data_IF_102286587132
#
_entry.id   IF_102286587132
#
_cell.length_a   1.000
_cell.length_b   1.000
_cell.length_c   1.000
_cell.angle_alpha   90.00
_cell.angle_beta   90.00
_cell.angle_gamma   90.00
#
_symmetry.space_group_name_H-M   'P 1'
#
loop_
_entity.id
_entity.type
_entity.pdbx_description
1 polymer ?
#
# COMPACT_ATOMS: atom_id res chain seq x y z
N UNK A 1 48.98 20.34 54.82
CA UNK A 1 47.90 20.80 54.30
C UNK A 1 47.87 20.67 52.66
N UNK A 2 47.65 19.72 52.42
CA UNK A 2 46.36 19.64 51.47
C UNK A 2 46.70 20.42 50.41
N UNK A 3 46.41 20.15 48.33
CA UNK A 3 45.35 19.72 48.41
C UNK A 3 46.06 19.29 46.66
N UNK A 4 45.81 17.57 46.78
CA UNK A 4 45.90 16.42 45.35
C UNK A 4 44.83 17.14 44.50
N UNK A 5 44.58 17.83 43.42
CA UNK A 5 43.61 18.21 42.80
C UNK A 5 43.51 16.92 41.70
N UNK A 6 42.31 15.95 41.89
CA UNK A 6 41.42 14.92 41.04
C UNK A 6 40.75 15.82 39.92
N UNK A 7 41.49 15.35 39.00
CA UNK A 7 40.33 16.08 37.66
C UNK A 7 39.72 14.93 37.22
N UNK A 8 38.54 14.88 37.65
CA UNK A 8 37.45 13.61 36.96
C UNK A 8 36.90 14.50 35.80
N UNK A 9 37.19 13.96 34.61
CA UNK A 9 37.03 14.01 33.31
C UNK A 9 35.18 13.12 33.19
N UNK A 10 34.32 13.76 33.25
CA UNK A 10 33.02 13.47 32.81
C UNK A 10 32.71 13.18 31.47
N UNK A 11 33.07 11.34 31.12
CA UNK A 11 32.80 11.69 29.43
C UNK A 11 30.96 11.98 29.24
N UNK A 12 30.72 12.91 28.71
CA UNK A 12 29.27 12.98 28.81
C UNK A 12 28.71 12.03 26.54
N UNK A 13 28.04 10.84 27.62
CA UNK A 13 27.55 9.77 27.16
C UNK A 13 26.12 10.51 26.21
N UNK A 14 26.40 11.07 25.43
CA UNK A 14 25.36 11.74 24.79
C UNK A 14 24.29 10.30 24.46
N UNK A 15 23.42 9.86 25.17
CA UNK A 15 22.37 9.27 24.71
C UNK A 15 21.26 9.44 23.55
N UNK A 16 21.83 9.63 22.12
CA UNK A 16 20.60 10.04 21.12
C UNK A 16 19.43 8.93 21.18
N UNK A 17 18.35 9.46 22.17
CA UNK A 17 17.31 8.77 22.26
C UNK A 17 16.99 9.13 20.73
N UNK A 18 17.16 8.59 19.58
CA UNK A 18 16.62 8.55 18.29
C UNK A 18 14.49 7.99 18.76
N UNK A 19 13.87 8.51 18.71
CA UNK A 19 12.57 8.59 19.02
C UNK A 19 11.67 7.68 17.73
N UNK A 20 11.74 6.46 18.13
CA UNK A 20 11.25 5.51 17.34
C UNK A 20 9.54 5.45 17.31
N UNK A 21 9.15 6.30 16.41
CA UNK A 21 8.02 6.44 15.93
C UNK A 21 7.56 5.46 15.44
N UNK A 22 6.80 4.27 15.87
CA UNK A 22 6.07 3.34 15.22
C UNK A 22 6.49 3.38 13.76
N UNK A 23 5.92 2.32 12.58
CA UNK A 23 6.20 2.75 11.26
C UNK A 23 4.37 2.67 10.84
N UNK A 24 4.20 3.86 10.26
CA UNK A 24 2.79 3.45 9.65
C UNK A 24 2.24 1.92 9.30
N UNK A 25 0.51 2.27 9.54
CA UNK A 25 -0.02 0.34 9.57
C UNK A 25 -1.31 0.44 8.61
N UNK A 26 -1.45 -0.72 7.76
CA UNK A 26 -2.48 -0.73 7.06
C UNK A 26 -3.96 -0.47 8.32
N UNK A 27 -4.79 0.20 7.78
CA UNK A 27 -6.12 0.35 8.32
C UNK A 27 -7.45 -0.01 7.52
N UNK A 28 -6.35 -0.61 6.24
CA UNK A 28 -7.93 -1.02 5.28
C UNK A 28 -9.40 0.24 4.85
N UNK A 29 -9.61 -0.01 3.71
CA UNK A 29 -10.93 0.86 3.14
C UNK A 29 -11.79 1.16 3.68
N UNK A 30 -11.85 0.62 5.13
CA UNK A 30 -13.08 1.00 6.43
C UNK A 30 -11.76 2.32 6.78
N UNK A 31 -10.91 2.46 7.19
CA UNK A 31 -10.09 3.83 7.49
C UNK A 31 -10.64 4.95 5.92
N UNK A 32 -10.87 4.81 5.58
CA UNK A 32 -10.97 5.52 3.85
C UNK A 32 -12.20 6.16 4.11
N UNK A 33 -13.20 6.00 4.44
CA UNK A 33 -14.74 6.00 4.45
C UNK A 33 -15.24 7.96 4.31
N UNK A 34 -14.70 8.31 4.53
CA UNK A 34 -14.63 10.14 4.26
C UNK A 34 -14.39 10.49 2.60
N UNK A 35 -13.94 8.99 2.04
CA UNK A 35 -14.22 9.58 0.39
C UNK A 35 -14.46 8.19 -0.22
N UNK A 36 -16.01 8.48 -0.08
CA UNK A 36 -17.06 7.58 -0.57
C UNK A 36 -17.48 7.27 -2.10
N UNK A 37 -16.82 8.02 -2.97
CA UNK A 37 -16.92 8.00 -4.28
C UNK A 37 -15.65 7.30 -4.75
N UNK A 38 -14.73 7.68 -4.41
CA UNK A 38 -13.47 7.13 -4.81
C UNK A 38 -13.57 5.76 -4.36
N UNK A 39 -14.09 5.10 -3.32
CA UNK A 39 -14.76 3.90 -2.86
C UNK A 39 -15.22 3.39 -3.66
N UNK A 40 -16.22 4.27 -4.48
CA UNK A 40 -17.72 2.90 -5.02
C UNK A 40 -16.69 2.94 -6.49
N UNK A 41 -15.65 3.74 -6.65
CA UNK A 41 -14.99 3.49 -8.22
C UNK A 41 -13.76 2.49 -7.58
N UNK A 42 -13.17 2.12 -6.78
CA UNK A 42 -12.27 1.36 -6.35
C UNK A 42 -13.22 0.08 -6.25
N UNK A 43 -14.42 -0.49 -6.32
CA UNK A 43 -14.61 -1.46 -5.91
C UNK A 43 -15.35 -2.09 -7.22
N UNK A 44 -15.80 -1.21 -8.00
CA UNK A 44 -15.69 -1.93 -9.15
C UNK A 44 -14.79 -1.97 -9.85
N UNK A 45 -13.34 -1.95 -9.73
CA UNK A 45 -12.10 -2.05 -10.62
C UNK A 45 -11.34 -3.14 -10.49
N UNK A 46 -10.62 -3.73 -10.95
CA UNK A 46 -10.33 -4.77 -11.56
C UNK A 46 -8.70 -5.22 -10.26
N UNK A 47 -8.56 -3.99 -9.46
CA UNK A 47 -7.57 -3.80 -8.11
C UNK A 47 -9.05 -4.52 -6.91
N UNK A 48 -9.90 -3.75 -7.00
CA UNK A 48 -10.26 -4.50 -5.64
C UNK A 48 -10.84 -5.99 -5.72
N UNK A 49 -11.03 -6.21 -7.34
CA UNK A 49 -11.35 -7.47 -7.24
C UNK A 49 -10.00 -8.56 -7.83
N UNK A 50 -9.18 -8.57 -7.43
CA UNK A 50 -7.44 -9.13 -7.84
C UNK A 50 -7.75 -10.29 -7.00
N UNK A 51 -8.11 -10.35 -5.67
CA UNK A 51 -7.74 -11.19 -4.91
C UNK A 51 -8.34 -12.85 -5.84
N UNK A 52 -10.08 -12.38 -6.11
CA UNK A 52 -10.82 -13.51 -6.72
C UNK A 52 -9.86 -13.77 -7.79
N UNK A 53 -9.34 -13.54 -8.83
CA UNK A 53 -8.44 -14.41 -9.76
C UNK A 53 -7.57 -15.21 -9.42
N UNK A 54 -7.41 -15.43 -7.89
CA UNK A 54 -6.24 -16.54 -7.12
C UNK A 54 -7.13 -18.14 -7.15
N UNK A 55 -8.75 -17.76 -7.09
CA UNK A 55 -9.30 -18.90 -6.62
C UNK A 55 -9.05 -20.26 -8.01
N UNK A 56 -10.04 -21.49 -7.60
CA UNK A 56 -9.69 -22.68 -8.69
C UNK A 56 -11.09 -22.18 -9.84
N UNK A 57 -10.55 -21.99 -11.00
CA UNK A 57 -11.01 -22.34 -11.85
C UNK A 57 -11.13 -20.77 -12.55
N UNK A 58 -10.89 -19.71 -12.42
CA UNK A 58 -10.56 -18.63 -12.76
C UNK A 58 -9.46 -18.21 -13.36
N UNK A 59 -9.64 -17.51 -15.03
CA UNK A 59 -8.67 -16.81 -15.65
C UNK A 59 -8.23 -18.12 -16.29
N UNK A 60 -8.92 -18.98 -16.28
CA UNK A 60 -8.15 -20.54 -17.01
C UNK A 60 -6.97 -20.10 -18.12
N UNK A 61 -7.86 -20.22 -19.23
CA UNK A 61 -6.87 -19.67 -19.99
C UNK A 61 -5.72 -19.05 -20.45
N UNK A 62 -5.64 -17.97 -19.56
CA UNK A 62 -4.75 -17.03 -19.34
C UNK A 62 -3.80 -17.77 -18.03
N UNK A 63 -4.14 -18.30 -16.97
CA UNK A 63 -3.34 -19.25 -16.29
C UNK A 63 -3.08 -20.32 -17.29
N UNK A 64 -3.07 -21.17 -17.72
CA UNK A 64 -2.67 -21.97 -19.01
C UNK A 64 -1.65 -21.70 -19.75
N UNK A 65 -1.62 -20.24 -20.47
CA UNK A 65 -1.07 -19.83 -20.86
C UNK A 65 0.62 -19.27 -20.29
N UNK A 66 0.55 -19.00 -19.21
CA UNK A 66 1.64 -18.27 -18.20
C UNK A 66 2.09 -19.88 -17.55
N UNK A 67 1.83 -21.08 -17.69
CA UNK A 67 2.13 -21.93 -17.26
C UNK A 67 1.98 -22.53 -15.90
N UNK A 68 0.51 -22.07 -15.22
CA UNK A 68 0.04 -22.01 -14.07
C UNK A 68 -1.36 -23.23 -14.37
N UNK A 69 -1.58 -24.17 -13.10
CA UNK A 69 -2.59 -24.89 -12.48
C UNK A 69 -4.40 -23.66 -12.68
N UNK A 70 -5.57 -23.77 -13.73
CA UNK A 70 -6.38 -23.11 -13.50
C UNK A 70 -7.09 -23.66 -12.73
N UNK A 71 -7.10 -24.94 -11.66
CA UNK A 71 -7.45 -25.35 -10.71
C UNK A 71 -6.83 -25.42 -9.37
N UNK A 72 -5.82 -24.95 -9.78
CA UNK A 72 -5.08 -24.65 -7.67
C UNK A 72 -5.71 -23.32 -7.30
N UNK A 73 -5.68 -23.35 -6.16
CA UNK A 73 -6.03 -22.26 -5.89
C UNK A 73 -4.82 -21.61 -5.01
N UNK A 74 -4.70 -20.51 -5.20
CA UNK A 74 -3.28 -19.50 -5.50
C UNK A 74 -3.41 -18.54 -3.86
N UNK A 75 -4.74 -18.51 -3.29
CA UNK A 75 -5.45 -17.82 -2.29
C UNK A 75 -4.38 -17.43 -1.21
N UNK A 76 -3.51 -18.80 -0.87
CA UNK A 76 -2.56 -18.43 0.11
C UNK A 76 -0.68 -18.63 -0.20
N UNK A 77 -0.54 -18.70 -1.62
CA UNK A 77 1.08 -19.01 -2.29
C UNK A 77 1.35 -17.38 -2.06
N UNK A 78 2.72 -17.23 -1.20
CA UNK A 78 3.14 -15.85 -0.78
C UNK A 78 3.34 -15.43 -2.65
N UNK A 79 3.41 -15.96 -3.29
CA UNK A 79 3.82 -15.28 -4.52
C UNK A 79 2.87 -14.18 -5.48
N UNK A 80 1.43 -14.99 -5.21
CA UNK A 80 0.09 -14.59 -5.30
C UNK A 80 -0.06 -13.21 -4.91
N UNK A 81 -0.03 -13.46 -3.35
CA UNK A 81 -0.98 -12.30 -2.67
C UNK A 81 0.01 -11.22 -2.91
N UNK A 82 0.93 -11.51 -2.47
CA UNK A 82 1.82 -10.11 -2.15
C UNK A 82 1.47 -9.20 -2.98
N UNK A 83 1.16 -9.14 -4.85
CA UNK A 83 0.23 -8.56 -5.61
C UNK A 83 -0.92 -8.18 -5.72
N UNK A 84 -1.85 -9.14 -5.14
CA UNK A 84 -3.02 -9.06 -5.11
C UNK A 84 -3.56 -9.18 -3.55
N UNK A 85 -3.32 -8.44 -2.34
CA UNK A 85 -3.95 -8.18 -1.18
C UNK A 85 -3.11 -6.45 -0.97
N UNK A 86 -3.44 -6.45 0.36
CA UNK A 86 -2.94 -4.55 0.95
C UNK A 86 -1.58 -5.28 1.91
N UNK A 87 -1.12 -4.72 2.01
CA UNK A 87 0.01 -5.13 2.74
C UNK A 87 0.59 -6.38 3.24
N UNK A 88 1.08 -6.72 2.11
CA UNK A 88 0.87 -8.54 2.54
C UNK A 88 1.99 -8.56 3.52
N UNK A 89 2.10 -9.36 4.80
CA UNK A 89 3.07 -9.15 5.60
C UNK A 89 3.57 -7.86 6.49
N UNK A 90 3.30 -7.01 5.94
CA UNK A 90 3.24 -5.64 6.49
C UNK A 90 2.27 -5.69 8.03
N UNK A 91 2.84 -4.48 8.93
CA UNK A 91 2.06 -4.50 10.21
C UNK A 91 0.82 -3.74 9.47
N UNK A 92 -0.02 -4.43 10.20
CA UNK A 92 -1.75 -4.01 9.94
C UNK A 92 -2.23 -4.82 8.87
N UNK A 93 -1.38 -5.13 7.83
CA UNK A 93 -1.65 -5.35 6.80
C UNK A 93 -2.37 -6.89 6.70
N UNK A 94 -2.04 -7.36 4.92
CA UNK A 94 -2.85 -8.64 4.79
C UNK A 94 -1.90 -9.95 5.37
N UNK A 95 -2.54 -10.75 6.25
CA UNK A 95 -2.15 -12.03 6.74
C UNK A 95 -2.60 -13.30 6.03
N UNK A 96 -3.74 -13.26 5.98
CA UNK A 96 -4.70 -14.52 6.05
C UNK A 96 -5.69 -14.07 5.48
N UNK A 97 -7.15 -14.94 4.95
CA UNK A 97 -8.32 -14.57 5.04
C UNK A 97 -9.21 -14.94 6.17
N UNK A 98 -8.81 -15.56 6.99
CA UNK A 98 -9.61 -15.19 8.43
C UNK A 98 -9.08 -14.40 9.37
N UNK A 99 -7.66 -13.76 9.87
CA UNK A 99 -7.69 -12.93 10.27
C UNK A 99 -7.50 -11.26 9.45
N UNK A 100 -7.48 -11.12 8.22
CA UNK A 100 -7.50 -9.91 7.45
C UNK A 100 -8.16 -10.08 5.87
N UNK A 101 -9.30 -10.49 5.99
CA UNK A 101 -10.44 -10.44 5.16
C UNK A 101 -10.38 -9.38 4.50
N UNK A 102 -10.87 -8.01 5.12
CA UNK A 102 -10.70 -6.97 4.52
C UNK A 102 -9.61 -6.16 3.68
N UNK A 103 -8.58 -6.88 3.78
CA UNK A 103 -7.40 -6.60 3.15
C UNK A 103 -6.76 -7.26 2.04
N UNK A 104 -7.96 -7.98 1.58
CA UNK A 104 -8.09 -8.93 0.44
C UNK A 104 -8.40 -8.02 -0.98
N UNK A 105 -7.54 -8.28 -2.14
CA UNK A 105 -7.51 -6.99 -2.99
C UNK A 105 -6.67 -6.33 -3.04
N UNK A 106 -6.80 -5.56 -3.88
CA UNK A 106 -5.51 -4.33 -4.11
C UNK A 106 -6.36 -2.81 -3.44
N UNK A 107 -5.86 -2.51 -2.50
CA UNK A 107 -6.57 -1.44 -1.85
C UNK A 107 -6.47 -0.17 -1.96
N UNK A 108 -6.86 0.91 -1.57
CA UNK A 108 -6.58 2.36 -1.23
C UNK A 108 -4.92 2.31 -1.30
N UNK A 109 -4.54 1.62 -0.11
CA UNK A 109 -3.08 1.95 1.13
C UNK A 109 -2.26 1.36 -0.20
N UNK A 110 -2.37 0.92 -1.51
CA UNK A 110 -1.05 -0.31 -2.35
C UNK A 110 -0.85 1.14 -2.83
N UNK A 111 -1.41 1.93 -3.47
CA UNK A 111 -1.07 3.60 -3.93
C UNK A 111 -0.88 4.30 -2.91
N UNK A 112 -1.65 4.55 -2.08
CA UNK A 112 -1.68 6.25 -0.87
C UNK A 112 -0.76 5.28 0.54
N UNK A 113 -0.03 4.37 0.31
CA UNK A 113 0.87 3.71 1.41
C UNK A 113 -0.17 3.58 2.92
N UNK A 114 0.60 3.10 4.25
CA UNK A 114 -0.21 2.33 4.97
C UNK A 114 -0.83 4.58 5.53
N UNK A 115 -2.51 3.55 5.75
CA UNK A 115 -3.62 4.97 6.55
C UNK A 115 -3.04 5.44 7.79
N UNK A 116 -2.83 4.76 8.60
CA UNK A 116 -3.04 5.10 10.50
C UNK A 116 -2.85 6.41 10.66
N UNK A 117 -1.53 7.60 10.04
CA UNK A 117 -1.39 8.16 10.49
C UNK A 117 -1.53 9.89 9.20
N UNK A 118 -1.12 9.88 8.02
CA UNK A 118 -1.60 10.63 7.22
C UNK A 118 -3.31 11.22 7.59
N UNK A 119 -3.81 9.97 7.66
CA UNK A 119 -5.32 9.70 7.70
C UNK A 119 -5.77 10.80 9.14
N UNK A 120 -4.80 11.06 9.97
CA UNK A 120 -5.30 11.68 11.46
C UNK A 120 -5.27 13.45 11.36
N UNK A 121 -3.98 13.58 10.55
CA UNK A 121 -4.25 14.82 9.69
C UNK A 121 -5.41 15.06 8.76
N UNK A 122 -6.07 14.22 7.82
CA UNK A 122 -7.47 14.36 7.21
C UNK A 122 -8.09 14.92 7.82
N UNK A 123 -8.54 13.90 9.14
CA UNK A 123 -9.49 13.91 10.36
C UNK A 123 -9.82 15.48 10.87
N UNK A 124 -8.97 16.33 10.94
CA UNK A 124 -8.20 17.22 11.99
C UNK A 124 -7.90 18.72 11.10
N UNK A 125 -7.17 18.00 10.15
CA UNK A 125 -7.19 19.23 8.76
C UNK A 125 -8.24 19.13 7.44
N UNK A 126 -9.12 18.38 7.64
CA UNK A 126 -10.05 17.94 6.71
C UNK A 126 -9.04 18.07 4.68
N UNK A 127 -9.01 19.47 4.52
CA UNK A 127 -8.24 19.98 3.60
C UNK A 127 -7.17 20.78 3.57
N UNK A 128 -6.95 21.78 5.09
CA UNK A 128 -6.02 22.60 5.18
C UNK A 128 -4.62 22.00 5.99
N UNK A 129 -4.41 20.79 4.79
CA UNK A 129 -3.10 20.56 4.87
C UNK A 129 -2.07 20.72 3.33
N UNK A 130 -0.92 20.30 3.46
CA UNK A 130 0.02 20.12 2.28
C UNK A 130 0.25 18.92 1.92
N UNK A 131 0.58 18.75 0.89
CA UNK A 131 1.56 17.59 0.54
C UNK A 131 2.50 16.96 1.02
N UNK A 132 3.13 18.14 1.18
CA UNK A 132 4.41 17.90 1.62
C UNK A 132 4.34 17.27 3.35
N UNK A 133 3.46 17.57 4.11
CA UNK A 133 2.94 17.26 5.12
C UNK A 133 1.86 15.28 5.64
N UNK A 134 1.43 15.21 4.50
CA UNK A 134 1.03 14.20 4.49
C UNK A 134 2.10 13.11 4.09
N UNK A 135 2.71 13.88 3.44
CA UNK A 135 4.12 12.48 2.62
C UNK A 135 4.63 12.32 3.66
N UNK A 136 5.16 13.60 4.91
CA UNK A 136 6.22 13.34 5.86
C UNK A 136 5.01 12.08 6.70
N UNK A 137 3.67 11.82 6.97
CA UNK A 137 3.27 10.85 7.51
C UNK A 137 2.95 9.96 6.80
N UNK A 138 3.70 9.72 5.51
CA UNK A 138 3.88 8.08 4.95
C UNK A 138 2.52 8.37 3.67
N UNK A 139 1.88 9.49 3.47
CA UNK A 139 1.18 8.82 2.06
C UNK A 139 2.28 8.95 1.14
N UNK A 140 1.44 8.21 -0.23
CA UNK A 140 1.69 7.97 -1.15
C UNK A 140 0.76 8.96 -2.70
N UNK A 141 1.39 9.43 -3.14
CA UNK A 141 0.44 9.72 -4.60
C UNK A 141 0.83 8.86 -6.09
N UNK A 142 0.15 7.74 -6.01
CA UNK A 142 0.36 6.41 -7.42
C UNK A 142 0.45 7.18 -8.49
N UNK A 143 -0.36 8.95 -8.77
CA UNK A 143 -0.58 9.49 -9.95
C UNK A 143 0.73 10.43 -10.15
N UNK A 144 1.87 10.05 -9.14
CA UNK A 144 2.90 10.81 -9.62
C UNK A 144 4.11 9.80 -9.31
N UNK A 145 4.41 8.73 -8.38
CA UNK A 145 5.16 7.94 -8.77
C UNK A 145 4.51 6.41 -9.29
N UNK A 146 5.05 6.25 -10.13
CA UNK A 146 5.00 5.01 -10.56
C UNK A 146 5.48 3.81 -10.17
N UNK A 147 6.42 3.78 -9.37
CA UNK A 147 6.59 3.01 -8.56
C UNK A 147 6.00 2.06 -7.90
N UNK A 148 4.54 2.57 -7.59
CA UNK A 148 3.44 2.03 -6.47
C UNK A 148 3.53 1.15 -7.43
N UNK A 149 3.18 1.29 -8.69
CA UNK A 149 2.58 -0.01 -9.78
C UNK A 149 2.85 -0.95 -10.16
N UNK A 150 4.61 -0.84 -10.36
CA UNK A 150 5.33 -1.01 -10.41
C UNK A 150 6.44 -2.42 -9.38
N UNK A 151 5.68 -2.07 -8.02
CA UNK A 151 5.80 -3.17 -7.12
C UNK A 151 4.95 -4.37 -7.55
N UNK A 152 4.45 -4.60 -8.19
CA UNK A 152 3.51 -5.42 -8.52
C UNK A 152 3.70 -5.62 -10.55
N UNK A 153 3.30 -4.45 -11.34
CA UNK A 153 3.47 -4.71 -12.74
C UNK A 153 4.52 -5.23 -13.36
N UNK A 154 5.32 -4.66 -12.56
CA UNK A 154 7.24 -5.22 -13.45
C UNK A 154 7.63 -6.07 -12.38
N UNK A 155 6.88 -6.70 -11.38
CA UNK A 155 7.75 -7.21 -10.02
C UNK A 155 7.69 -8.48 -11.31
N UNK A 156 9.09 -9.26 -10.88
CA UNK A 156 9.69 -10.62 -11.50
C UNK A 156 8.87 -11.45 -11.12
N UNK A 157 8.37 -11.84 -9.84
CA UNK A 157 7.52 -13.22 -9.45
C UNK A 157 6.30 -12.75 -10.44
N UNK A 158 5.76 -11.85 -10.95
CA UNK A 158 4.36 -11.60 -12.00
C UNK A 158 4.61 -12.72 -12.95
N UNK A 159 3.98 -13.64 -13.18
CA UNK A 159 3.45 -14.36 -14.44
C UNK A 159 3.36 -13.90 -15.20
N UNK A 160 2.86 -12.49 -15.36
CA UNK A 160 1.81 -11.79 -16.39
C UNK A 160 2.48 -10.02 -16.50
N UNK A 161 3.98 -10.42 -16.20
CA UNK A 161 4.63 -9.10 -16.44
C UNK A 161 4.75 -8.51 -17.46
N UNK A 162 4.62 -7.44 -17.86
CA UNK A 162 5.15 -6.60 -19.24
C UNK A 162 5.84 -5.59 -19.02
N UNK A 163 7.16 -5.78 -19.95
CA UNK A 163 8.39 -4.48 -19.66
C UNK A 163 7.79 -3.45 -20.39
N UNK A 164 6.81 -3.40 -21.31
CA UNK A 164 5.79 -2.82 -21.90
C UNK A 164 4.58 -2.09 -21.24
N UNK A 165 4.71 -2.12 -20.06
CA UNK A 165 3.38 -1.77 -18.77
C UNK A 165 3.79 -0.44 -18.76
N UNK A 166 3.01 0.74 -19.39
CA UNK A 166 2.65 2.42 -18.70
C UNK A 166 2.06 2.58 -18.25
N UNK A 167 2.02 3.39 -17.55
CA UNK A 167 0.85 3.58 -16.10
C UNK A 167 0.21 4.41 -17.06
N UNK A 168 0.28 5.69 -17.52
CA UNK A 168 0.07 6.32 -18.14
C UNK A 168 -1.28 6.13 -18.66
N UNK A 169 -0.77 5.03 -19.72
CA UNK A 169 -1.93 4.56 -20.50
C UNK A 169 -2.79 3.60 -19.73
N UNK A 170 -1.96 2.90 -18.51
CA UNK A 170 -3.11 2.29 -17.58
C UNK A 170 -4.35 2.94 -16.79
N UNK A 171 -3.89 4.18 -16.68
CA UNK A 171 -5.16 4.99 -15.94
C UNK A 171 -6.12 5.38 -16.54
N UNK A 172 -5.68 6.08 -18.05
CA UNK A 172 -6.55 6.30 -18.76
C UNK A 172 -7.63 5.20 -19.30
N UNK A 173 -7.54 3.44 -19.08
CA UNK A 173 -8.45 2.81 -19.33
C UNK A 173 -9.26 2.83 -18.53
N UNK A 174 -10.97 2.42 -18.96
CA UNK A 174 -12.51 2.25 -18.13
C UNK A 174 -12.64 1.23 -16.91
N UNK A 175 -11.52 0.47 -16.98
CA UNK A 175 -11.25 -0.36 -15.96
C UNK A 175 -10.66 -0.03 -14.79
N UNK A 176 -9.92 0.78 -14.84
CA UNK A 176 -9.02 1.81 -13.85
C UNK A 176 -9.77 2.79 -12.67
N UNK A 177 -9.13 2.79 -12.00
CA UNK A 177 -9.87 2.91 -10.61
C UNK A 177 -9.34 5.10 -11.08
N UNK A 178 -10.50 5.54 -10.42
CA UNK A 178 -10.11 7.31 -11.06
C UNK A 178 -11.22 7.73 -12.14
N UNK A 179 -11.37 6.60 -12.66
CA UNK A 179 -12.32 7.50 -13.83
C UNK A 179 -13.69 7.92 -13.74
N UNK A 180 -14.23 7.86 -12.72
CA UNK A 180 -15.49 8.33 -12.50
C UNK A 180 -15.18 9.81 -11.40
N UNK A 181 -13.73 9.79 -10.58
CA UNK A 181 -13.62 10.76 -9.92
C UNK A 181 -11.78 11.22 -10.14
N UNK A 182 -11.75 12.38 -9.87
CA UNK A 182 -10.49 12.61 -10.40
C UNK A 182 -9.19 12.03 -9.40
N UNK A 183 -8.29 12.09 -10.38
CA UNK A 183 -7.03 11.55 -10.02
C UNK A 183 -6.19 12.05 -8.80
N UNK A 184 -6.08 13.31 -8.93
CA UNK A 184 -5.97 14.33 -8.11
C UNK A 184 -7.36 15.05 -7.37
N UNK A 185 -7.42 14.89 -6.38
CA UNK A 185 -8.39 16.00 -5.67
C UNK A 185 -7.72 16.81 -5.68
N UNK A 186 -8.40 17.50 -5.20
CA UNK A 186 -8.77 19.24 -5.11
C UNK A 186 -8.48 19.64 -3.31
N UNK A 187 -7.15 18.85 -3.13
CA UNK A 187 -7.20 19.16 -1.65
C UNK A 187 -5.94 19.95 -0.96
#
# INVERSE_FOLDING_TARGET
MSFMKLFISAAFVTVLAGSAWAAPKYVGVDGCKCHKSEISDWERSSHAKAFDLLSPGKKDAKKKKAGLDPDKDYSSDPKCVKCHTTGYKDDGGFTDLSSTAKLAGVGCEMCHGPGSDYRQIHKEKTTKFTRAEVKAAGQLFGSVDPQVCYSCHKNKDNPFRDEGFDVKEAIDNSRAFHKLYPLEGNH
#
